data_IF_353550690756
#
_entry.id   IF_353550690756
#
_cell.length_a   1.000
_cell.length_b   1.000
_cell.length_c   1.000
_cell.angle_alpha   90.00
_cell.angle_beta   90.00
_cell.angle_gamma   90.00
#
_symmetry.space_group_name_H-M   'P 1'
#
loop_
_entity.id
_entity.type
_entity.pdbx_description
1 polymer ?
#
# COMPACT_ATOMS: atom_id res chain seq x y z
N UNK A 1 1.32 -11.91 8.36
CA UNK A 1 0.99 -13.48 7.52
C UNK A 1 0.01 -13.38 6.98
N UNK A 2 -0.58 -13.55 5.95
CA UNK A 2 -1.91 -14.33 6.14
C UNK A 2 -1.94 -15.62 6.09
N UNK A 3 -1.81 -16.13 7.36
CA UNK A 3 -1.49 -17.65 7.63
C UNK A 3 -2.81 -18.83 7.22
N UNK A 4 -3.61 -17.98 7.09
CA UNK A 4 -5.01 -18.75 6.19
C UNK A 4 -5.27 -19.09 4.63
N UNK A 5 -4.13 -18.73 4.24
CA UNK A 5 -4.12 -18.98 3.10
C UNK A 5 -2.71 -19.98 2.33
N UNK A 6 -1.93 -20.85 3.24
CA UNK A 6 -0.50 -21.65 2.78
C UNK A 6 -1.20 -22.41 1.73
N UNK A 7 -2.37 -23.33 2.37
CA UNK A 7 -2.92 -24.16 1.21
C UNK A 7 -2.97 -23.88 -0.09
N UNK A 8 -3.39 -22.90 -0.48
CA UNK A 8 -3.95 -22.50 -1.92
C UNK A 8 -2.24 -21.94 -2.56
N UNK A 9 -1.20 -21.26 -1.45
CA UNK A 9 0.16 -21.23 -2.11
C UNK A 9 0.97 -22.34 -2.65
N UNK A 10 0.82 -23.51 -1.37
CA UNK A 10 1.55 -24.56 -1.94
C UNK A 10 0.95 -25.45 -3.24
N UNK A 11 -0.89 -24.79 -2.85
CA UNK A 11 -1.57 -25.78 -4.34
C UNK A 11 -0.94 -25.41 -5.83
N UNK A 12 -0.87 -23.93 -5.60
CA UNK A 12 0.08 -23.03 -6.62
C UNK A 12 1.67 -22.93 -7.33
N UNK A 13 2.33 -23.87 -6.04
CA UNK A 13 3.69 -23.65 -6.31
C UNK A 13 3.97 -22.62 -5.94
N UNK A 14 3.71 -21.75 -5.20
CA UNK A 14 4.07 -19.73 -5.15
C UNK A 14 4.85 -20.13 -3.74
N UNK A 15 6.10 -19.71 -3.76
CA UNK A 15 6.66 -19.19 -2.32
C UNK A 15 6.30 -18.25 -1.95
N UNK A 16 6.06 -17.99 -1.14
CA UNK A 16 5.87 -16.23 -0.38
C UNK A 16 6.68 -15.72 0.66
N UNK A 17 7.27 -14.66 0.53
CA UNK A 17 8.27 -13.96 1.85
C UNK A 17 7.57 -12.75 1.58
N UNK A 18 7.26 -12.77 3.06
CA UNK A 18 7.40 -11.23 4.01
C UNK A 18 8.26 -11.13 5.07
N UNK A 19 8.12 -9.93 4.66
CA UNK A 19 9.71 -9.21 5.72
C UNK A 19 9.62 -8.04 6.25
N UNK A 20 9.77 -7.50 7.35
CA UNK A 20 9.59 -6.00 8.10
C UNK A 20 10.20 -5.15 7.41
N UNK A 21 9.33 -4.31 7.13
CA UNK A 21 9.55 -2.63 6.24
C UNK A 21 10.96 -1.92 7.45
N UNK A 22 11.62 -1.55 7.08
CA UNK A 22 12.46 0.18 7.99
C UNK A 22 11.73 0.48 8.61
N UNK A 23 12.07 0.37 10.33
CA UNK A 23 10.85 0.69 11.45
C UNK A 23 9.82 0.04 11.84
N UNK A 24 9.49 -1.14 10.99
CA UNK A 24 8.56 -2.06 11.56
C UNK A 24 9.27 -3.22 12.28
N UNK A 25 9.01 -4.41 13.13
CA UNK A 25 9.16 -5.58 13.69
C UNK A 25 10.39 -5.39 13.49
N UNK A 26 11.26 -6.64 13.58
CA UNK A 26 12.69 -6.92 13.52
C UNK A 26 13.85 -5.90 12.75
N UNK A 27 13.44 -5.21 11.41
CA UNK A 27 13.98 -4.28 10.89
C UNK A 27 14.79 -3.57 10.96
N UNK A 28 15.40 -2.77 11.34
CA UNK A 28 15.94 -1.55 11.73
C UNK A 28 15.97 -0.19 11.18
N UNK A 29 15.27 1.05 11.96
CA UNK A 29 14.63 1.72 11.07
C UNK A 29 16.02 2.57 10.88
N UNK A 30 15.45 3.22 9.14
CA UNK A 30 15.85 3.85 8.54
C UNK A 30 15.50 5.48 8.53
N UNK A 31 16.19 6.43 9.33
CA UNK A 31 15.69 8.18 9.11
C UNK A 31 15.92 8.55 8.02
N UNK A 32 16.44 8.50 7.10
CA UNK A 32 16.57 8.56 5.66
C UNK A 32 15.75 8.14 4.51
N UNK A 33 14.79 7.30 4.80
CA UNK A 33 14.25 6.22 3.89
C UNK A 33 13.96 7.05 3.17
N UNK A 34 13.55 6.86 1.62
CA UNK A 34 13.25 6.46 0.18
C UNK A 34 12.68 5.72 0.03
N UNK A 35 11.75 5.70 -1.21
CA UNK A 35 11.04 5.13 -1.77
C UNK A 35 12.18 4.28 -2.98
N UNK A 36 13.27 4.87 -3.09
CA UNK A 36 14.67 4.16 -3.64
C UNK A 36 15.24 3.10 -2.87
N UNK A 37 15.19 3.84 -1.62
CA UNK A 37 16.06 2.90 -0.68
C UNK A 37 15.14 1.78 -0.32
N UNK A 38 14.21 1.69 0.00
CA UNK A 38 13.28 0.39 0.07
C UNK A 38 13.46 -0.58 -0.85
N UNK A 39 13.33 -0.20 -2.72
CA UNK A 39 13.44 -0.33 -3.40
C UNK A 39 14.90 -1.64 -3.85
N UNK A 40 15.62 -0.88 -3.27
CA UNK A 40 17.25 -1.39 -2.70
C UNK A 40 17.29 -2.25 -1.79
N UNK A 41 16.42 -2.52 -0.71
CA UNK A 41 16.57 -3.06 0.51
C UNK A 41 15.71 -4.53 -0.50
N UNK A 42 14.45 -4.44 -1.42
CA UNK A 42 14.06 -5.80 -1.50
C UNK A 42 14.73 -6.35 -2.57
N UNK A 43 16.06 -5.40 -3.37
CA UNK A 43 16.49 -5.97 -4.18
C UNK A 43 17.78 -6.75 -3.49
N UNK A 44 18.53 -6.38 -2.74
CA UNK A 44 18.89 -7.32 -2.17
C UNK A 44 18.86 -8.37 -1.01
N UNK A 45 17.38 -7.82 -0.74
CA UNK A 45 16.70 -9.57 -0.18
C UNK A 45 16.46 -10.60 -1.21
N UNK A 46 15.64 -10.04 -2.58
CA UNK A 46 15.47 -11.15 -3.29
C UNK A 46 16.85 -11.85 -3.96
N UNK A 47 18.09 -11.36 -4.14
CA UNK A 47 19.35 -11.65 -4.04
C UNK A 47 20.17 -12.46 -3.23
N UNK A 48 19.48 -12.11 -2.21
CA UNK A 48 20.26 -13.13 -1.19
C UNK A 48 19.46 -14.21 -1.10
N UNK A 49 18.12 -14.22 -0.77
CA UNK A 49 17.32 -15.65 -1.31
C UNK A 49 17.02 -16.26 -2.15
N UNK A 50 18.20 -16.23 -3.56
CA UNK A 50 17.94 -16.77 -4.62
C UNK A 50 16.45 -16.80 -5.52
N UNK A 51 15.98 -15.59 -5.36
CA UNK A 51 14.56 -15.53 -5.84
C UNK A 51 14.49 -15.47 -7.72
N UNK A 52 15.78 -14.99 -8.27
CA UNK A 52 16.25 -15.23 -9.33
C UNK A 52 15.69 -14.10 -10.28
N UNK A 53 15.52 -14.06 -11.56
CA UNK A 53 15.45 -13.15 -12.76
C UNK A 53 13.67 -12.66 -13.14
N UNK A 54 12.99 -13.70 -12.18
CA UNK A 54 11.41 -13.77 -11.96
C UNK A 54 10.81 -13.96 -10.61
N UNK A 55 10.33 -13.01 -10.53
CA UNK A 55 9.62 -12.89 -9.08
C UNK A 55 8.42 -11.79 -9.02
N UNK A 56 7.46 -11.96 -8.03
CA UNK A 56 6.47 -10.54 -7.92
C UNK A 56 6.71 -9.54 -6.57
N UNK A 57 6.38 -8.54 -6.61
CA UNK A 57 6.13 -7.77 -5.36
C UNK A 57 4.55 -7.09 -5.24
N UNK A 58 3.96 -7.67 -3.62
CA UNK A 58 2.93 -7.69 -3.77
C UNK A 58 2.86 -6.79 -2.53
N UNK A 59 1.68 -5.61 -2.28
CA UNK A 59 1.60 -4.68 -1.54
C UNK A 59 0.76 -4.43 -1.15
N UNK A 60 -0.07 -3.77 0.16
CA UNK A 60 -1.13 -3.70 0.67
C UNK A 60 -1.51 -2.04 0.79
N UNK A 61 -2.78 -1.58 0.64
CA UNK A 61 -2.42 -0.10 1.65
C UNK A 61 -0.70 0.91 0.68
N UNK A 62 -0.44 1.40 2.39
CA UNK A 62 0.74 1.97 2.06
C UNK A 62 2.15 0.80 1.70
N UNK A 63 1.52 -0.41 1.87
CA UNK A 63 2.70 -1.38 1.56
C UNK A 63 2.41 -1.33 -0.13
N UNK A 64 1.15 -0.88 -0.96
CA UNK A 64 1.49 -0.93 -2.32
C UNK A 64 1.31 0.05 -2.75
N UNK A 65 1.26 1.68 -2.30
CA UNK A 65 2.24 2.60 -2.93
C UNK A 65 3.37 2.35 -2.49
N UNK A 66 4.59 1.92 -1.69
CA UNK A 66 5.83 1.18 -2.17
C UNK A 66 6.17 0.23 -3.20
N UNK A 67 5.36 -0.29 -3.79
CA UNK A 67 5.62 -1.52 -4.77
C UNK A 67 6.34 -0.42 -5.96
N UNK A 68 5.57 1.20 -6.19
CA UNK A 68 5.95 1.88 -6.56
C UNK A 68 7.28 2.20 -7.39
N UNK A 69 8.12 1.81 -5.64
CA UNK A 69 9.79 2.16 -6.05
C UNK A 69 9.88 0.92 -6.40
N UNK A 70 9.24 -0.01 -6.41
CA UNK A 70 9.82 -1.88 -6.76
C UNK A 70 9.55 -2.08 -8.29
N UNK A 71 8.64 -1.07 -8.83
CA UNK A 71 8.48 -1.41 -10.34
C UNK A 71 8.97 -1.97 -11.13
N UNK A 72 10.50 -1.28 -11.02
CA UNK A 72 11.44 -2.13 -12.33
C UNK A 72 12.13 -2.95 -11.70
N UNK A 73 11.95 -3.62 -10.72
CA UNK A 73 12.62 -4.97 -10.33
C UNK A 73 12.22 -6.40 -10.74
N UNK A 74 10.52 -6.09 -10.77
CA UNK A 74 9.40 -7.03 -10.86
C UNK A 74 8.26 -7.07 -11.38
N UNK A 75 7.77 -8.19 -11.26
CA UNK A 75 5.98 -8.07 -11.41
C UNK A 75 5.64 -7.36 -10.23
N UNK A 76 4.66 -6.70 -10.37
CA UNK A 76 3.52 -6.76 -9.28
C UNK A 76 2.51 -6.20 -9.18
N UNK A 77 1.92 -6.57 -8.32
CA UNK A 77 0.74 -6.40 -7.33
C UNK A 77 0.53 -4.96 -6.37
N UNK A 78 -0.40 -4.47 -6.86
CA UNK A 78 -0.30 -3.07 -5.81
C UNK A 78 -2.22 -3.31 -5.71
N UNK A 79 -2.32 -3.56 -4.19
CA UNK A 79 -3.67 -3.58 -3.82
C UNK A 79 -4.02 -2.58 -2.68
N UNK A 80 -5.43 -1.80 -3.30
CA UNK A 80 -5.78 -0.80 -2.51
C UNK A 80 -4.37 -0.05 -2.27
N UNK A 81 -3.71 0.47 -3.12
CA UNK A 81 -2.50 1.14 -2.84
C UNK A 81 -2.83 2.61 -2.52
N UNK A 82 -2.32 3.15 -1.29
CA UNK A 82 -2.54 4.75 -1.04
C UNK A 82 -1.68 5.68 -1.70
N UNK A 83 -2.32 6.69 -2.55
CA UNK A 83 -1.80 7.97 -2.93
C UNK A 83 -1.27 9.02 -2.19
N UNK A 84 -0.16 9.64 -3.01
CA UNK A 84 0.35 10.81 -2.78
C UNK A 84 -0.55 11.64 -3.37
N UNK A 85 -1.83 12.48 -2.58
CA UNK A 85 -2.37 14.06 -3.37
C UNK A 85 -1.13 14.70 -4.34
N UNK A 86 -0.20 14.67 -3.41
CA UNK A 86 0.83 16.18 -4.22
C UNK A 86 1.92 15.64 -5.25
N UNK A 87 1.20 14.17 -6.18
CA UNK A 87 2.33 13.92 -7.25
C UNK A 87 1.76 14.61 -8.58
N UNK A 88 3.05 15.43 -8.78
CA UNK A 88 2.41 16.31 -9.93
C UNK A 88 1.92 15.46 -11.23
N UNK A 89 1.51 14.35 -11.75
CA UNK A 89 1.26 13.81 -12.73
C UNK A 89 -0.82 13.85 -12.57
N UNK A 90 -0.65 13.94 -10.96
CA UNK A 90 -2.57 14.75 -11.19
C UNK A 90 -2.60 16.29 -11.41
N UNK A 91 -3.63 16.23 -12.09
CA UNK A 91 -4.80 17.14 -12.45
C UNK A 91 -5.05 17.41 -11.38
N UNK A 92 -4.77 19.28 -10.89
CA UNK A 92 -4.70 19.52 -9.52
C UNK A 92 -6.06 19.57 -9.29
N UNK A 93 -7.42 19.71 -9.48
CA UNK A 93 -8.61 19.72 -9.38
C UNK A 93 -9.22 18.48 -8.78
N UNK A 94 -8.49 17.26 -9.53
CA UNK A 94 -8.92 15.92 -8.99
C UNK A 94 -8.09 15.42 -8.49
N UNK A 95 -6.83 15.73 -8.02
CA UNK A 95 -6.04 15.58 -6.49
C UNK A 95 -6.86 16.75 -5.66
N UNK A 96 -7.00 17.41 -5.40
CA UNK A 96 -7.81 18.38 -4.34
C UNK A 96 -8.98 17.71 -4.06
N UNK A 97 -10.14 17.60 -5.02
CA UNK A 97 -11.06 16.90 -4.79
C UNK A 97 -11.11 15.33 -3.94
N UNK A 98 -10.04 14.37 -4.40
CA UNK A 98 -10.29 13.20 -4.13
C UNK A 98 -9.60 13.37 -2.57
N UNK A 99 -8.45 14.74 -2.28
CA UNK A 99 -8.19 14.86 -1.46
C UNK A 99 -9.02 15.49 -0.34
N UNK A 100 -10.06 16.39 -0.74
CA UNK A 100 -11.06 16.68 0.48
C UNK A 100 -12.10 15.51 0.52
N UNK A 101 -12.35 14.83 0.06
CA UNK A 101 -12.59 13.42 0.41
C UNK A 101 -12.63 12.87 2.04
N UNK A 102 -11.27 12.90 2.55
CA UNK A 102 -10.55 12.47 3.67
C UNK A 102 -11.22 13.53 4.65
N UNK A 103 -11.28 12.82 6.22
CA UNK A 103 -11.67 13.13 7.11
C UNK A 103 -10.79 14.58 7.50
N UNK A 104 -11.20 15.48 8.10
CA UNK A 104 -10.82 17.01 8.62
C UNK A 104 -9.41 16.76 9.30
N UNK A 105 -9.23 15.71 10.19
CA UNK A 105 -7.99 15.57 10.82
C UNK A 105 -7.24 15.04 9.79
N UNK A 106 -7.53 14.04 8.95
CA UNK A 106 -6.43 13.65 7.90
C UNK A 106 -6.19 14.01 7.05
N UNK A 107 -6.87 15.17 6.57
CA UNK A 107 -6.47 16.16 5.68
C UNK A 107 -5.16 16.99 6.51
N UNK A 108 -5.23 17.75 7.48
CA UNK A 108 -4.26 18.18 8.26
C UNK A 108 -3.26 17.43 8.59
N UNK A 109 -3.25 16.10 8.97
CA UNK A 109 -2.34 15.12 9.42
C UNK A 109 -1.68 14.85 7.82
N UNK A 110 -1.97 14.95 6.83
CA UNK A 110 -1.39 14.74 5.46
C UNK A 110 -0.93 15.49 4.83
N UNK A 111 -1.53 16.80 5.30
CA UNK A 111 -0.17 18.36 5.14
C UNK A 111 0.84 18.73 6.13
N UNK A 112 1.08 18.17 6.72
CA UNK A 112 1.80 18.38 7.91
C UNK A 112 3.07 17.57 7.63
N UNK A 113 2.72 16.12 7.20
CA UNK A 113 3.21 15.29 6.85
C UNK A 113 4.62 15.35 5.60
N UNK A 114 3.67 16.17 4.79
CA UNK A 114 3.94 17.19 3.27
C UNK A 114 4.29 17.84 3.60
N UNK A 115 4.32 19.34 4.11
CA UNK A 115 5.06 20.36 4.44
C UNK A 115 6.06 20.77 5.53
N UNK A 116 5.44 19.96 6.49
CA UNK A 116 6.61 20.12 7.84
C UNK A 116 6.77 18.52 8.41
N UNK A 117 7.27 17.79 7.51
CA UNK A 117 7.31 16.05 8.07
C UNK A 117 8.37 15.92 9.59
N UNK A 118 9.45 16.82 9.66
CA UNK A 118 9.41 16.91 11.24
C UNK A 118 8.63 17.50 12.43
N UNK A 119 7.22 17.91 11.86
CA UNK A 119 6.47 17.99 12.89
C UNK A 119 5.31 16.51 13.00
N UNK A 120 5.31 15.95 11.71
CA UNK A 120 4.53 14.86 11.73
C UNK A 120 4.01 13.99 12.82
N UNK A 121 5.43 13.72 13.86
CA UNK A 121 4.93 12.92 15.08
C UNK A 121 4.26 13.56 16.40
N UNK A 122 4.90 14.70 16.54
CA UNK A 122 4.44 16.23 17.12
C UNK A 122 2.84 16.22 17.21
N UNK A 123 2.63 16.18 15.75
CA UNK A 123 0.83 16.80 15.68
C UNK A 123 0.03 15.16 15.90
N UNK A 124 0.41 14.39 15.62
CA UNK A 124 -0.37 12.78 15.52
C UNK A 124 -0.28 12.71 17.45
N UNK A 125 0.65 13.35 18.22
CA UNK A 125 0.48 12.93 19.73
C UNK A 125 -0.13 13.82 20.22
N UNK A 126 -0.69 14.45 19.44
CA UNK A 126 -1.17 16.06 20.74
C UNK A 126 -2.95 15.49 21.32
N UNK A 127 -3.10 16.00 22.49
CA UNK A 127 -4.54 15.80 22.77
C UNK A 127 -5.87 16.62 22.30
N UNK A 128 -4.70 17.69 21.86
CA UNK A 128 -6.10 18.92 22.08
C UNK A 128 -6.61 18.93 20.19
N UNK A 129 -6.34 18.15 19.32
CA UNK A 129 -7.08 17.61 18.30
C UNK A 129 -6.89 16.17 17.99
N UNK A 130 -7.54 15.39 16.78
CA UNK A 130 -7.42 14.26 16.38
C UNK A 130 -6.40 13.66 15.92
N UNK A 131 -5.64 12.65 16.10
CA UNK A 131 -4.74 11.97 15.24
C UNK A 131 -5.39 11.28 14.15
N UNK A 132 -4.50 10.73 13.02
CA UNK A 132 -5.05 10.41 11.38
C UNK A 132 -5.96 9.47 11.92
N UNK A 133 -7.28 9.22 11.29
CA UNK A 133 -8.46 8.57 11.47
C UNK A 133 -8.01 7.34 11.59
N UNK A 134 -7.44 7.07 10.07
CA UNK A 134 -6.99 5.37 9.86
C UNK A 134 -5.88 5.09 11.09
N UNK A 135 -4.51 5.87 11.41
CA UNK A 135 -4.08 5.16 11.94
C UNK A 135 -4.51 5.46 13.41
N UNK A 136 -5.52 5.83 14.07
CA UNK A 136 -6.25 5.70 15.38
C UNK A 136 -7.63 4.50 15.29
N UNK A 137 -7.66 3.49 14.11
CA UNK A 137 -9.17 2.90 13.39
C UNK A 137 -9.72 2.92 13.92
N UNK A 138 -10.10 4.17 13.14
CA UNK A 138 -11.53 4.91 13.10
C UNK A 138 -12.72 4.38 12.48
N UNK A 139 -14.14 3.76 12.75
CA UNK A 139 -15.03 3.39 12.41
C UNK A 139 -15.26 4.00 10.84
N UNK A 140 -15.23 5.29 11.07
CA UNK A 140 -15.62 6.01 10.52
C UNK A 140 -14.88 5.94 8.63
N UNK A 141 -13.57 5.57 8.88
CA UNK A 141 -12.80 5.17 7.23
C UNK A 141 -13.36 3.72 7.14
N UNK A 142 -14.29 3.13 7.62
CA UNK A 142 -14.38 1.96 6.78
C UNK A 142 -15.62 1.82 5.89
N UNK A 143 -15.73 1.16 4.91
CA UNK A 143 -16.87 0.71 4.46
C UNK A 143 -18.22 -0.27 5.21
N UNK A 144 -19.31 -0.36 5.07
CA UNK A 144 -20.28 -1.19 5.46
C UNK A 144 -19.32 -2.84 5.16
N UNK A 145 -19.13 -3.43 4.38
CA UNK A 145 -18.63 -4.36 4.32
C UNK A 145 -17.09 -4.09 5.07
N UNK A 146 -16.59 -3.29 5.06
CA UNK A 146 -14.78 -3.79 5.85
C UNK A 146 -15.07 -3.65 7.59
N UNK A 147 -16.70 -3.22 7.82
CA UNK A 147 -17.47 -3.76 9.13
C UNK A 147 -17.20 -4.91 9.68
N UNK A 148 -17.63 -5.48 8.28
CA UNK A 148 -18.65 -6.73 8.69
C UNK A 148 -17.03 -7.91 8.18
N UNK A 149 -16.42 -7.26 7.97
CA UNK A 149 -15.12 -8.55 8.56
C UNK A 149 -14.63 -8.08 8.96
N UNK A 150 -14.73 -7.39 9.51
CA UNK A 150 -13.44 -6.85 10.82
C UNK A 150 -14.30 -7.20 11.69
N UNK A 151 -15.10 -7.77 12.19
CA UNK A 151 -16.42 -8.00 13.06
C UNK A 151 -15.86 -9.33 13.37
N UNK A 152 -15.57 -9.88 11.89
CA UNK A 152 -15.52 -11.81 12.11
C UNK A 152 -14.19 -12.28 12.75
N UNK A 153 -14.05 -12.73 13.89
CA UNK A 153 -12.71 -12.85 14.87
C UNK A 153 -12.05 -13.82 13.93
N UNK A 154 -12.36 -14.25 12.76
CA UNK A 154 -11.04 -15.17 11.89
C UNK A 154 -9.54 -14.31 11.31
N UNK A 155 -10.69 -13.13 11.05
CA UNK A 155 -9.82 -11.95 10.21
C UNK A 155 -8.87 -11.43 11.45
N UNK A 156 -8.89 -10.98 12.89
CA UNK A 156 -8.50 -10.15 13.58
C UNK A 156 -8.37 -10.69 14.75
N UNK A 157 -7.34 -11.60 14.44
CA UNK A 157 -6.87 -11.89 16.28
C UNK A 157 -6.37 -10.44 16.97
N UNK A 158 -6.52 -10.09 17.91
CA UNK A 158 -5.49 -9.03 18.37
C UNK A 158 -3.85 -9.03 18.81
N UNK A 159 -3.50 -10.05 18.84
CA UNK A 159 -2.07 -10.45 19.18
C UNK A 159 -1.16 -10.07 17.76
N UNK A 160 -1.41 -10.17 17.35
CA UNK A 160 -1.06 -9.45 15.36
C UNK A 160 -0.32 -8.29 15.45
N UNK A 161 -1.09 -7.05 16.19
CA UNK A 161 -1.31 -5.54 16.16
C UNK A 161 0.43 -5.00 16.81
N UNK A 162 0.52 -6.14 18.04
CA UNK A 162 1.54 -4.87 19.00
C UNK A 162 3.26 -5.95 18.41
N UNK A 163 3.67 -6.86 17.90
CA UNK A 163 5.12 -7.04 17.11
C UNK A 163 5.37 -6.00 15.83
N UNK A 164 4.49 -6.19 15.23
CA UNK A 164 4.57 -4.96 14.16
C UNK A 164 5.46 -3.67 14.39
N UNK A 165 4.80 -3.28 15.25
CA UNK A 165 4.79 -1.69 16.07
C UNK A 165 5.70 -1.42 17.15
N UNK A 166 7.02 -2.61 17.48
CA UNK A 166 7.75 -2.62 18.34
C UNK A 166 8.58 -1.77 18.66
N UNK A 167 8.87 -0.68 17.41
CA UNK A 167 9.83 0.17 17.39
C UNK A 167 8.61 1.44 17.90
N UNK A 168 7.68 1.18 18.07
CA UNK A 168 7.16 2.46 17.95
C UNK A 168 6.63 3.44 16.91
N UNK A 169 5.16 3.79 17.38
CA UNK A 169 4.71 4.30 16.51
C UNK A 169 5.14 5.68 15.26
N UNK A 170 6.83 6.73 16.16
CA UNK A 170 7.16 7.24 15.12
C UNK A 170 7.68 6.45 14.18
N UNK A 171 8.89 5.35 14.10
CA UNK A 171 9.23 4.95 13.77
C UNK A 171 8.70 4.32 12.27
N UNK A 172 7.52 3.41 12.86
CA UNK A 172 6.52 2.86 12.17
C UNK A 172 5.47 3.73 11.44
N UNK A 173 4.54 3.73 11.85
CA UNK A 173 3.03 4.92 11.43
C UNK A 173 3.49 5.99 10.80
N UNK A 174 4.05 6.37 11.58
CA UNK A 174 4.61 8.51 11.28
C UNK A 174 5.53 8.23 10.45
N UNK A 175 6.73 7.60 10.28
CA UNK A 175 7.48 7.12 9.08
C UNK A 175 6.95 6.86 7.94
N UNK A 176 5.81 5.81 7.68
CA UNK A 176 5.14 5.86 6.45
C UNK A 176 4.66 7.03 6.10
N UNK A 177 3.96 8.00 6.97
CA UNK A 177 3.28 8.99 6.47
C UNK A 177 3.93 10.08 6.26
N UNK A 178 5.42 10.81 6.61
CA UNK A 178 6.61 11.31 6.32
C UNK A 178 7.11 10.81 5.08
N UNK A 179 7.27 9.84 4.54
CA UNK A 179 7.61 9.07 2.97
C UNK A 179 6.61 8.75 2.25
N UNK A 180 5.61 8.48 2.31
CA UNK A 180 4.19 8.45 1.45
C UNK A 180 3.75 9.80 1.37
N UNK A 181 4.09 10.40 1.79
CA UNK A 181 2.94 11.68 1.46
C UNK A 181 4.38 12.61 1.86
N UNK A 182 5.73 12.91 1.38
CA UNK A 182 6.52 13.59 1.41
C UNK A 182 6.76 13.70 0.11
N UNK A 183 8.24 14.62 -0.04
CA UNK A 183 8.26 14.49 -1.86
C UNK A 183 8.99 13.15 -2.16
N UNK A 184 8.49 12.83 -3.80
CA UNK A 184 9.29 11.85 -4.75
C UNK A 184 9.89 12.09 -5.19
N UNK A 185 11.21 11.54 -5.31
CA UNK A 185 12.55 11.83 -6.36
C UNK A 185 11.72 11.61 -7.91
N UNK A 186 10.59 10.92 -7.79
CA UNK A 186 10.32 10.50 -9.45
C UNK A 186 8.82 10.87 -8.88
N UNK A 187 7.86 10.52 -10.04
CA UNK A 187 6.63 10.33 -9.85
C UNK A 187 5.86 9.32 -10.61
N UNK A 188 5.04 8.35 -10.32
CA UNK A 188 4.54 7.38 -10.45
C UNK A 188 4.16 7.52 -12.14
N UNK A 189 3.40 8.16 -12.53
CA UNK A 189 2.67 8.49 -13.88
C UNK A 189 3.64 9.10 -15.12
N UNK A 190 5.41 9.37 -14.53
CA UNK A 190 6.22 9.38 -15.61
C UNK A 190 6.45 8.23 -16.53
N UNK A 191 5.99 7.17 -15.83
CA UNK A 191 6.45 5.68 -16.39
C UNK A 191 5.35 5.17 -17.67
N UNK A 192 5.29 5.71 -18.55
CA UNK A 192 4.29 5.98 -19.60
C UNK A 192 4.66 4.22 -20.62
N UNK A 193 5.61 4.10 -20.04
CA UNK A 193 5.91 3.14 -20.62
C UNK A 193 6.30 2.02 -19.85
N UNK A 194 6.20 0.68 -20.11
CA UNK A 194 5.96 0.30 -19.10
C UNK A 194 7.77 -0.69 -18.39
N UNK A 195 8.08 -0.16 -17.19
CA UNK A 195 9.05 -0.78 -17.03
C UNK A 195 9.83 -1.38 -16.49
N UNK A 196 9.24 -2.47 -16.65
CA UNK A 196 9.62 -4.07 -16.46
C UNK A 196 10.40 -4.80 -17.72
N UNK A 197 11.27 -5.04 -17.63
CA UNK A 197 12.11 -6.08 -18.67
C UNK A 197 11.00 -6.96 -19.43
N UNK A 198 11.40 -7.29 -20.74
CA UNK A 198 10.50 -8.45 -21.43
C UNK A 198 10.59 -9.32 -20.67
N UNK A 199 9.42 -10.14 -20.25
CA UNK A 199 9.47 -11.73 -18.79
C UNK A 199 9.46 -11.29 -17.64
N UNK A 200 9.95 -9.76 -17.01
CA UNK A 200 10.14 -9.82 -16.14
C UNK A 200 8.37 -9.79 -14.92
N UNK A 201 7.18 -10.35 -16.10
CA UNK A 201 6.20 -10.04 -15.28
C UNK A 201 5.29 -9.13 -15.81
N UNK A 202 3.97 -8.70 -14.99
CA UNK A 202 3.08 -7.55 -15.84
C UNK A 202 2.82 -7.01 -14.41
N UNK A 203 2.32 -6.01 -14.13
CA UNK A 203 1.65 -4.96 -13.07
C UNK A 203 0.05 -4.99 -13.16
N UNK A 204 -0.41 -5.22 -11.48
CA UNK A 204 -1.71 -5.27 -11.52
C UNK A 204 -2.28 -4.45 -10.47
N UNK A 205 -3.04 -3.66 -10.72
CA UNK A 205 -3.90 -2.77 -9.50
C UNK A 205 -4.93 -2.71 -9.05
N UNK A 206 -5.33 -3.48 -8.17
CA UNK A 206 -6.84 -3.97 -7.47
C UNK A 206 -7.31 -2.59 -6.94
N UNK A 207 -8.71 -2.55 -6.86
CA UNK A 207 -9.13 -1.43 -5.66
C UNK A 207 -10.30 -2.06 -5.07
N UNK A 208 -10.76 -1.37 -4.20
CA UNK A 208 -12.08 -1.66 -4.36
C UNK A 208 -13.44 0.03 -4.33
N UNK A 209 -14.25 -0.71 -5.07
CA UNK A 209 -14.99 0.51 -5.61
C UNK A 209 -15.51 1.41 -4.13
N UNK A 210 -15.73 1.30 -3.10
CA UNK A 210 -16.28 1.20 -2.04
C UNK A 210 -15.27 1.67 -0.72
N UNK A 211 -13.81 1.54 -1.15
CA UNK A 211 -13.18 1.97 -0.41
C UNK A 211 -13.18 3.68 0.25
N UNK A 212 -13.44 3.55 1.82
CA UNK A 212 -13.19 4.91 1.90
C UNK A 212 -11.76 5.32 2.97
N UNK A 213 -10.67 4.52 2.77
CA UNK A 213 -9.71 5.07 3.30
C UNK A 213 -9.00 5.78 2.07
N UNK A 214 -8.88 4.77 1.27
CA UNK A 214 -8.12 5.27 -0.17
C UNK A 214 -9.02 5.55 -1.57
N UNK A 215 -10.09 6.83 -1.50
CA UNK A 215 -11.11 6.93 -3.03
C UNK A 215 -10.31 6.27 -4.09
N UNK A 216 -11.11 5.64 -4.99
CA UNK A 216 -11.04 4.77 -5.81
C UNK A 216 -10.14 5.72 -7.36
N UNK A 217 -10.75 7.31 -7.01
CA UNK A 217 -10.62 7.99 -8.09
C UNK A 217 -9.52 8.20 -8.77
N UNK A 218 -8.15 8.92 -7.91
CA UNK A 218 -7.33 8.51 -8.03
C UNK A 218 -6.11 7.46 -8.77
N UNK A 219 -7.17 6.27 -8.40
CA UNK A 219 -6.35 4.79 -9.08
C UNK A 219 -7.15 4.94 -10.66
N UNK A 220 -8.57 5.46 -10.36
CA UNK A 220 -9.22 5.19 -12.04
C UNK A 220 -8.21 6.17 -13.10
N UNK A 221 -7.35 7.44 -12.16
CA UNK A 221 -7.11 8.42 -13.20
C UNK A 221 -5.24 7.87 -13.39
N UNK A 222 -4.88 6.68 -12.48
CA UNK A 222 -3.69 6.24 -12.83
C UNK A 222 -3.32 5.01 -13.61
N UNK A 223 -4.30 4.10 -13.41
CA UNK A 223 -4.80 3.34 -14.51
C UNK A 223 -4.89 3.86 -15.94
N UNK A 224 -5.41 4.71 -16.26
CA UNK A 224 -5.57 5.26 -17.51
C UNK A 224 -4.90 5.87 -18.29
N UNK A 225 -3.93 6.51 -17.08
CA UNK A 225 -2.18 7.58 -17.90
C UNK A 225 -1.60 6.65 -17.94
N UNK A 226 -1.60 5.19 -17.30
CA UNK A 226 -0.58 3.98 -17.38
C UNK A 226 -1.20 2.88 -18.13
N UNK A 227 -1.51 2.56 -19.52
CA UNK A 227 -1.87 1.67 -19.56
C UNK A 227 -1.64 0.57 -19.58
N UNK A 228 -0.01 -0.26 -19.20
CA UNK A 228 -0.18 -1.16 -18.99
C UNK A 228 0.05 -1.76 -17.45
N UNK A 229 -0.50 -0.63 -16.87
CA UNK A 229 -1.07 -1.34 -15.40
C UNK A 229 -2.46 -1.79 -15.68
N UNK A 230 -2.91 -3.32 -15.55
CA UNK A 230 -3.49 -4.30 -15.55
C UNK A 230 -4.70 -3.77 -13.96
N UNK A 231 -5.55 -2.90 -14.32
CA UNK A 231 -6.59 -1.97 -13.49
C UNK A 231 -7.57 -3.39 -13.09
N UNK A 232 -8.19 -3.33 -11.78
CA UNK A 232 -9.36 -4.18 -11.32
C UNK A 232 -9.92 -3.36 -10.20
N UNK A 233 -10.94 -2.80 -10.60
CA UNK A 233 -11.71 -2.65 -9.72
C UNK A 233 -13.00 -3.25 -9.31
N UNK A 234 -13.26 -3.60 -7.81
CA UNK A 234 -14.31 -4.49 -7.46
C UNK A 234 -15.53 -3.86 -7.07
N UNK A 235 -16.21 -3.95 -7.52
CA UNK A 235 -17.88 -3.19 -7.43
C UNK A 235 -18.47 -4.07 -6.05
N UNK A 236 -18.72 -2.40 -5.31
CA UNK A 236 -19.25 -2.98 -3.98
C UNK A 236 -18.14 -3.43 -2.74
N UNK A 237 -16.74 -3.35 -2.71
CA UNK A 237 -15.79 -3.87 -2.29
C UNK A 237 -15.15 -2.68 -1.57
N UNK A 238 -14.96 -2.57 -0.34
CA UNK A 238 -14.41 -1.55 0.30
C UNK A 238 -12.41 -2.09 0.71
N UNK A 239 -12.14 -1.34 1.68
CA UNK A 239 -10.48 -1.54 2.02
C UNK A 239 -9.86 -2.75 2.37
N UNK A 240 -10.86 -3.45 2.81
CA UNK A 240 -10.45 -4.61 3.69
C UNK A 240 -10.94 -6.14 2.62
N UNK A 241 -11.01 -5.96 1.11
CA UNK A 241 -11.80 -7.08 0.56
C UNK A 241 -10.47 -7.77 0.43
N UNK A 242 -9.22 -7.86 0.47
CA UNK A 242 -7.99 -8.80 0.43
C UNK A 242 -8.20 -9.66 1.21
N UNK A 243 -8.78 -9.60 2.79
CA UNK A 243 -8.89 -10.58 3.28
C UNK A 243 -10.14 -11.42 3.21
N UNK A 244 -11.11 -11.27 2.02
CA UNK A 244 -12.35 -12.18 1.57
C UNK A 244 -11.17 -13.13 0.51
N UNK A 245 -11.28 -14.94 1.28
CA UNK A 245 -10.61 -15.50 0.74
C UNK A 245 -10.58 -16.08 -0.90
N UNK A 246 -11.68 -15.68 -1.60
CA UNK A 246 -11.91 -15.31 -2.85
C UNK A 246 -10.90 -14.49 -4.03
N UNK A 247 -11.85 -13.79 -3.46
CA UNK A 247 -10.93 -12.16 -3.40
C UNK A 247 -9.28 -12.48 -3.77
N UNK A 248 -8.59 -12.68 -3.06
CA UNK A 248 -7.19 -12.94 -2.33
C UNK A 248 -6.89 -14.09 -3.63
N UNK A 249 -7.17 -15.18 -3.19
CA UNK A 249 -7.11 -16.38 -4.65
C UNK A 249 -7.22 -15.77 -6.19
N UNK A 250 -7.90 -15.11 -6.18
CA UNK A 250 -8.35 -14.44 -7.41
C UNK A 250 -7.14 -13.28 -7.97
N UNK A 251 -6.78 -12.85 -7.33
CA UNK A 251 -5.35 -11.81 -7.02
C UNK A 251 -4.19 -12.49 -7.49
N UNK A 252 -3.94 -13.82 -6.73
CA UNK A 252 -2.68 -14.25 -6.88
C UNK A 252 -3.28 -14.68 -8.30
N UNK A 253 -3.64 -15.70 -8.74
CA UNK A 253 -3.86 -16.56 -10.04
C UNK A 253 -3.55 -15.36 -11.39
N UNK A 254 -4.25 -14.68 -10.96
CA UNK A 254 -4.44 -13.05 -11.82
C UNK A 254 -2.43 -12.91 -12.47
N UNK A 255 -2.27 -12.71 -10.96
CA UNK A 255 -0.69 -12.27 -11.19
C UNK A 255 0.35 -13.29 -11.40
N UNK A 256 0.29 -14.87 -11.25
CA UNK A 256 0.90 -15.56 -11.59
C UNK A 256 0.83 -16.10 -13.07
N UNK A 257 -0.38 -16.10 -13.72
CA UNK A 257 -1.09 -16.77 -15.05
C UNK A 257 -1.44 -15.28 -16.09
N UNK A 258 -1.10 -14.30 -15.72
CA UNK A 258 -0.99 -12.94 -16.18
C UNK A 258 -2.52 -12.73 -17.02
N UNK A 259 -3.27 -13.07 -16.34
CA UNK A 259 -5.19 -13.04 -16.60
C UNK A 259 -6.04 -11.43 -16.15
N UNK A 260 -6.63 -11.06 -17.04
CA UNK A 260 -7.24 -10.17 -16.90
C UNK A 260 -8.68 -10.55 -15.76
#
# INVERSE_FOLDING_TARGET
>A
SFDFQQEVYQELGVHIVSFDRPGYGESDPDPNRTPESLAMDVEELADQLGLGSKFYVLGFSMGGQAVWGCIKLAGAGMIAPVVNYWWPGFPSNLSTEAYYFQLPQDQWTLRVAHYAPWLTYWWNTQNWFPASAVAAGRAEVFSSQDLEIIANEEFCSGQLRAYPMQQGNFESLHRDMMVGFGRWEFDPMDMEINPIPDGGGSVHLWHGEEDQMVPVTLQRYIAKKLPWVKYHELPGKGHMFPLIPEISQSMIKALLYDEN
#
